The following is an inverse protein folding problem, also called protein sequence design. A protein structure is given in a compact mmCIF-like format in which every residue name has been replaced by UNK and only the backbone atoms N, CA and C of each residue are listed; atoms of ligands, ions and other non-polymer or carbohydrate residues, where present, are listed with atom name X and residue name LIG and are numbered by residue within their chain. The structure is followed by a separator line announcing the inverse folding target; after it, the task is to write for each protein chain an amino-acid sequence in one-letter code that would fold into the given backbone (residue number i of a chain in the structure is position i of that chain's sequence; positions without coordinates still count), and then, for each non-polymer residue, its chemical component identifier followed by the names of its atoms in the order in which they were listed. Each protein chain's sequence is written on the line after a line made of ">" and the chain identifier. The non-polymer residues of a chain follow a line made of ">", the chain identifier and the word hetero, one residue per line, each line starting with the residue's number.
data_IF_876528224197
#
_entry.id   IF_876528224197
#
_cell.length_a   1.000
_cell.length_b   1.000
_cell.length_c   1.000
_cell.angle_alpha   90.00
_cell.angle_beta   90.00
_cell.angle_gamma   90.00
#
_symmetry.space_group_name_H-M   'P 1'
#
loop_
_entity.id
_entity.type
_entity.pdbx_description
1 polymer ?
#
# COMPACT_ATOMS: atom_id res chain seq x y z
N UNK A 1 -4.31 5.48 -16.07
CA UNK A 1 -3.49 6.97 -16.22
C UNK A 1 -2.88 6.30 -14.41
N UNK A 2 -3.06 5.67 -13.79
CA UNK A 2 -2.45 5.39 -12.55
C UNK A 2 -1.53 3.98 -12.43
N UNK A 3 -2.29 3.49 -13.36
CA UNK A 3 -1.14 2.46 -13.78
C UNK A 3 0.76 2.44 -13.87
N UNK A 4 0.66 3.44 -14.19
CA UNK A 4 1.82 4.02 -14.49
C UNK A 4 2.69 4.49 -13.25
N UNK A 5 1.95 4.98 -11.96
CA UNK A 5 2.62 5.45 -10.61
C UNK A 5 3.35 3.77 -10.05
N UNK A 6 2.74 2.62 -10.57
CA UNK A 6 3.38 1.31 -9.56
C UNK A 6 4.73 1.61 -10.18
N UNK A 7 4.79 1.56 -11.10
CA UNK A 7 6.39 1.27 -12.20
C UNK A 7 6.93 2.22 -11.96
N UNK A 8 6.62 3.50 -11.90
CA UNK A 8 8.06 4.63 -10.95
C UNK A 8 7.82 4.73 -10.10
N UNK A 9 7.23 4.33 -8.75
CA UNK A 9 7.12 3.75 -7.39
C UNK A 9 8.99 4.17 -7.08
N UNK A 10 9.32 3.18 -7.56
CA UNK A 10 11.11 3.10 -6.76
C UNK A 10 12.07 4.35 -7.37
N UNK A 11 11.51 5.08 -8.42
CA UNK A 11 11.85 6.48 -8.56
C UNK A 11 11.33 7.46 -7.67
N UNK A 12 9.75 7.42 -7.46
CA UNK A 12 9.49 8.20 -6.44
C UNK A 12 10.25 8.21 -5.25
N UNK A 13 10.15 7.42 -4.62
CA UNK A 13 10.86 6.83 -2.94
C UNK A 13 12.48 7.15 -3.32
N UNK A 14 13.36 7.16 -4.48
CA UNK A 14 14.77 7.71 -4.00
C UNK A 14 14.59 9.09 -4.83
N UNK A 15 13.69 9.38 -5.42
CA UNK A 15 14.04 11.04 -5.70
C UNK A 15 13.25 11.69 -4.32
N UNK A 16 12.50 11.44 -3.42
CA UNK A 16 12.02 11.72 -2.28
C UNK A 16 12.79 11.74 -0.97
N UNK A 17 13.56 10.50 -1.51
CA UNK A 17 14.73 10.28 -0.05
C UNK A 17 15.90 11.15 0.03
N UNK A 18 16.42 11.16 -1.90
CA UNK A 18 17.39 12.03 -1.64
C UNK A 18 16.96 14.00 -1.18
N UNK A 19 15.86 13.85 -1.96
CA UNK A 19 15.09 15.76 -1.34
C UNK A 19 15.09 15.64 0.08
N UNK A 20 14.71 14.47 0.98
CA UNK A 20 14.98 14.67 2.57
C UNK A 20 16.31 14.49 2.84
N UNK A 21 16.94 13.76 2.51
CA UNK A 21 18.72 13.57 2.77
C UNK A 21 19.06 15.29 2.18
N UNK A 22 18.74 15.87 1.22
CA UNK A 22 19.64 17.26 0.88
C UNK A 22 18.86 18.36 1.78
N UNK A 23 17.42 18.83 2.09
CA UNK A 23 16.66 19.29 3.06
C UNK A 23 17.05 18.92 4.57
N UNK A 24 17.54 17.96 4.95
CA UNK A 24 18.65 17.65 5.94
C UNK A 24 19.71 18.76 6.23
N UNK A 25 20.39 17.63 4.87
CA UNK A 25 22.10 18.09 5.36
C UNK A 25 22.45 19.19 4.60
N UNK A 26 22.01 19.98 3.53
CA UNK A 26 22.37 21.19 3.08
C UNK A 26 21.77 22.43 3.49
N UNK A 27 20.38 22.11 3.89
CA UNK A 27 19.04 23.55 4.44
C UNK A 27 19.17 23.70 6.02
N UNK A 28 19.95 23.08 6.90
CA UNK A 28 19.78 22.44 8.16
C UNK A 28 18.56 22.50 8.80
N UNK A 29 17.76 21.76 7.97
CA UNK A 29 15.90 21.59 8.58
C UNK A 29 16.17 21.00 9.52
N UNK A 30 15.47 21.37 10.52
CA UNK A 30 15.17 20.52 11.96
C UNK A 30 14.45 19.33 11.65
N UNK A 31 15.22 18.21 12.25
CA UNK A 31 14.51 16.80 12.31
C UNK A 31 12.82 16.81 12.89
N UNK A 32 12.55 17.84 13.56
CA UNK A 32 11.49 17.70 14.16
C UNK A 32 10.42 18.06 12.96
N UNK A 33 11.16 19.41 12.03
CA UNK A 33 9.97 19.82 10.71
C UNK A 33 9.29 18.97 10.05
N UNK A 34 10.59 17.75 9.45
CA UNK A 34 10.58 16.75 8.41
C UNK A 34 9.58 15.45 9.01
N UNK A 35 9.15 15.03 10.29
CA UNK A 35 8.85 14.39 11.28
C UNK A 35 7.15 15.05 11.17
N UNK A 36 7.28 16.21 11.54
CA UNK A 36 5.76 17.10 11.60
C UNK A 36 5.35 16.38 10.22
N UNK A 37 5.82 17.35 9.08
CA UNK A 37 5.82 17.33 8.15
C UNK A 37 5.06 15.46 7.12
N UNK A 38 5.60 14.78 7.61
CA UNK A 38 5.60 13.33 7.40
C UNK A 38 4.22 12.66 7.87
N UNK A 39 4.22 13.15 9.27
CA UNK A 39 2.45 13.08 9.53
C UNK A 39 1.70 13.38 9.35
N UNK A 40 1.38 14.61 8.61
CA UNK A 40 0.36 15.29 8.30
C UNK A 40 0.59 15.00 6.84
N UNK A 41 1.36 14.48 6.12
CA UNK A 41 1.10 13.64 4.40
C UNK A 41 0.87 12.41 5.09
N UNK A 42 0.78 11.92 5.92
CA UNK A 42 0.83 10.31 6.23
C UNK A 42 -0.44 10.39 6.75
N UNK A 43 -1.35 11.68 7.74
CA UNK A 43 -2.96 11.41 7.75
C UNK A 43 -3.62 11.71 6.54
N UNK A 44 -3.27 12.73 5.39
CA UNK A 44 -3.85 13.21 4.51
C UNK A 44 -3.77 11.84 3.40
N UNK A 45 -2.91 11.57 3.21
CA UNK A 45 -2.41 10.34 2.09
C UNK A 45 -3.12 8.90 2.66
N UNK A 46 -3.13 8.87 3.97
CA UNK A 46 -3.04 7.58 4.62
C UNK A 46 -1.86 6.20 4.34
N UNK A 47 -2.30 5.33 4.28
CA UNK A 47 -1.92 4.12 4.02
C UNK A 47 -0.76 3.94 2.69
N UNK A 48 -1.42 4.61 1.86
CA UNK A 48 -0.66 4.74 0.80
C UNK A 48 1.15 5.35 0.58
N UNK A 49 1.03 6.50 1.83
CA UNK A 49 2.33 7.66 2.15
C UNK A 49 3.02 5.98 2.70
N UNK A 50 2.72 5.04 3.25
CA UNK A 50 3.88 4.38 4.14
C UNK A 50 4.80 3.35 2.64
N UNK A 51 3.38 2.88 1.95
CA UNK A 51 4.17 2.01 0.73
C UNK A 51 4.85 3.22 -0.21
N UNK A 52 4.86 4.13 -0.46
CA UNK A 52 5.45 5.09 -1.58
C UNK A 52 6.35 6.79 -1.04
N UNK A 53 6.09 6.59 0.30
CA UNK A 53 6.50 7.56 0.84
C UNK A 53 7.98 7.13 1.36
N UNK A 54 7.45 6.24 2.59
CA UNK A 54 8.44 5.77 3.48
C UNK A 54 9.60 5.12 2.80
N UNK A 55 10.58 5.31 3.55
CA UNK A 55 12.04 4.43 3.42
C UNK A 55 12.07 3.28 4.01
N UNK A 56 11.19 2.86 4.77
CA UNK A 56 11.14 1.61 5.64
C UNK A 56 10.41 0.65 4.96
N UNK A 57 9.41 1.22 3.86
CA UNK A 57 8.25 0.39 2.76
C UNK A 57 9.60 -0.29 1.41
N UNK A 58 10.49 0.59 1.09
CA UNK A 58 11.29 0.17 0.00
C UNK A 58 12.01 -0.66 0.95
N UNK A 59 12.84 -0.63 2.17
CA UNK A 59 13.54 -1.76 3.13
C UNK A 59 12.82 -3.04 2.87
N UNK A 60 11.31 -3.28 3.64
CA UNK A 60 10.64 -4.60 3.71
C UNK A 60 10.44 -5.05 2.27
N UNK A 61 10.17 -4.08 0.97
CA UNK A 61 10.49 -4.79 -0.22
C UNK A 61 11.47 -5.72 -0.31
N UNK A 62 12.99 -4.83 -0.45
CA UNK A 62 13.91 -5.83 -0.31
C UNK A 62 14.04 -7.31 0.31
N UNK A 63 13.89 -6.46 1.67
CA UNK A 63 14.11 -8.00 2.36
C UNK A 63 13.26 -8.91 1.90
N UNK A 64 11.66 -8.75 1.87
CA UNK A 64 10.92 -9.70 1.35
C UNK A 64 11.36 -10.27 0.26
N UNK A 65 12.05 -10.21 -0.87
CA UNK A 65 12.13 -10.16 -2.34
C UNK A 65 12.98 -11.42 -2.11
N UNK A 66 13.55 -12.28 -1.08
CA UNK A 66 14.59 -13.21 -1.27
C UNK A 66 13.98 -14.23 -0.81
N UNK A 67 12.56 -14.08 -0.34
CA UNK A 67 11.47 -15.18 0.77
C UNK A 67 10.65 -15.71 -0.55
N UNK A 68 10.47 -16.80 0.09
CA UNK A 68 9.30 -17.37 -0.57
C UNK A 68 7.86 -16.48 -0.48
N UNK A 69 6.80 -16.82 -1.83
CA UNK A 69 5.83 -16.12 -2.22
C UNK A 69 4.99 -15.49 -0.96
N UNK A 70 4.87 -17.35 -0.36
CA UNK A 70 3.41 -17.10 1.20
C UNK A 70 4.39 -16.34 1.99
N UNK A 71 5.54 -16.76 2.47
CA UNK A 71 6.02 -16.13 3.57
C UNK A 71 6.44 -14.62 3.18
N UNK A 72 6.84 -14.20 2.30
CA UNK A 72 6.06 -12.71 1.82
C UNK A 72 5.30 -12.26 1.91
N UNK A 73 4.39 -12.79 1.73
CA UNK A 73 2.41 -12.60 2.17
C UNK A 73 2.19 -12.27 3.58
N UNK A 74 3.18 -13.33 4.39
CA UNK A 74 2.87 -13.16 5.57
C UNK A 74 3.46 -12.24 6.59
N UNK A 75 4.67 -12.16 5.90
CA UNK A 75 6.06 -10.99 6.81
C UNK A 75 4.95 -9.56 6.75
N UNK A 76 4.20 -9.09 5.51
CA UNK A 76 3.69 -8.01 5.02
C UNK A 76 2.17 -8.12 5.51
N UNK A 77 1.91 -8.90 5.76
CA UNK A 77 0.71 -9.20 6.75
C UNK A 77 0.54 -8.80 7.93
N UNK A 78 1.48 -9.40 8.47
CA UNK A 78 2.27 -8.92 10.38
C UNK A 78 2.68 -7.92 10.36
N UNK A 79 3.26 -7.13 9.08
CA UNK A 79 4.36 -5.63 9.29
C UNK A 79 2.78 -4.83 9.51
N UNK A 80 1.67 -4.80 8.47
CA UNK A 80 0.75 -3.93 8.40
C UNK A 80 -0.23 -4.10 9.50
N UNK A 81 -0.05 -5.48 10.18
CA UNK A 81 -1.44 -5.46 11.48
C UNK A 81 -0.52 -5.26 12.41
N UNK A 82 0.94 -5.70 12.96
CA UNK A 82 1.14 -5.73 14.07
C UNK A 82 2.68 -4.32 13.56
N UNK A 83 2.59 -3.77 12.80
CA UNK A 83 4.00 -3.21 12.92
C UNK A 83 3.99 -1.51 13.60
N UNK A 84 4.66 -0.62 13.02
CA UNK A 84 4.76 1.18 13.64
C UNK A 84 3.35 1.88 14.31
N UNK A 85 3.81 2.58 15.08
CA UNK A 85 2.48 2.99 15.98
C UNK A 85 1.22 3.62 14.72
N UNK A 86 2.40 4.03 13.51
CA UNK A 86 1.78 5.17 12.72
C UNK A 86 1.05 4.43 11.65
N UNK A 87 1.21 2.93 11.42
CA UNK A 87 0.59 2.13 10.58
C UNK A 87 -0.67 1.50 11.40
N UNK A 88 -0.83 2.30 12.88
CA UNK A 88 -2.34 1.06 13.41
C UNK A 88 -2.82 2.66 13.10
N UNK A 89 -2.55 4.03 13.14
CA UNK A 89 -3.40 5.16 12.96
C UNK A 89 -3.71 5.27 11.80
N UNK A 90 -2.70 4.79 10.51
CA UNK A 90 -3.43 5.00 9.30
C UNK A 90 -4.26 3.82 8.72
N UNK A 91 -4.30 2.70 9.76
CA UNK A 91 -5.45 1.04 9.62
C UNK A 91 -7.00 1.64 9.55
N UNK A 92 -6.83 2.44 10.96
CA UNK A 92 -8.33 3.10 10.84
C UNK A 92 -8.44 3.80 9.76
N UNK A 93 -7.55 4.93 9.26
CA UNK A 93 -7.84 5.85 7.78
C UNK A 93 -8.14 4.88 6.86
N UNK A 94 -8.01 3.46 6.81
CA UNK A 94 -8.11 3.00 5.33
C UNK A 94 -10.05 2.71 4.76
N UNK A 95 -10.21 2.74 6.17
CA UNK A 95 -12.14 3.02 6.04
C UNK A 95 -12.71 4.48 5.18
N UNK A 96 -11.92 5.29 5.65
CA UNK A 96 -12.47 6.42 4.93
C UNK A 96 -10.85 7.41 4.18
N UNK A 97 -9.62 6.98 3.77
CA UNK A 97 -9.06 6.94 3.12
C UNK A 97 -9.73 7.90 1.45
N UNK A 98 -8.87 8.46 1.18
CA UNK A 98 -9.40 9.26 -0.15
C UNK A 98 -8.98 8.29 -1.39
N UNK A 99 -7.85 7.18 -1.62
CA UNK A 99 -7.93 6.26 -2.61
C UNK A 99 -8.00 4.94 -1.73
N UNK A 100 -9.35 5.09 -2.67
CA UNK A 100 -10.53 3.55 -2.60
C UNK A 100 -10.46 2.04 -3.52
N UNK A 101 -9.70 1.16 -3.36
CA UNK A 101 -10.14 0.04 -4.65
C UNK A 101 -11.45 -0.04 -4.78
N UNK A 102 -11.95 0.07 -5.81
CA UNK A 102 -13.80 -0.21 -6.47
C UNK A 102 -13.30 -1.27 -7.48
N UNK A 103 -13.65 -2.37 -7.16
CA UNK A 103 -14.00 -3.55 -8.69
C UNK A 103 -15.17 -3.43 -9.04
N UNK A 104 -15.04 -3.20 -10.65
CA UNK A 104 -16.43 -2.93 -11.39
C UNK A 104 -16.81 -4.31 -11.95
N UNK A 105 -17.96 -4.46 -11.18
CA UNK A 105 -18.33 -5.85 -11.56
C UNK A 105 -18.68 -6.34 -12.89
N UNK A 106 -19.03 -5.05 -13.38
CA UNK A 106 -19.42 -5.15 -15.26
C UNK A 106 -18.62 -6.06 -16.15
N UNK A 107 -17.40 -5.54 -15.72
CA UNK A 107 -15.87 -6.30 -16.32
C UNK A 107 -15.13 -7.20 -15.42
N UNK A 108 -15.43 -7.50 -14.66
CA UNK A 108 -15.36 -8.36 -13.78
C UNK A 108 -15.29 -10.19 -14.03
N UNK A 109 -14.56 -11.01 -14.58
CA UNK A 109 -14.86 -12.91 -14.87
C UNK A 109 -14.75 -13.34 -13.56
N UNK A 110 -14.56 -12.61 -12.66
CA UNK A 110 -14.21 -13.57 -11.01
C UNK A 110 -13.49 -14.62 -11.15
N UNK A 111 -12.76 -14.32 -12.37
CA UNK A 111 -11.20 -15.55 -12.31
C UNK A 111 -10.00 -15.34 -10.99
N UNK A 112 -10.34 -14.47 -9.80
CA UNK A 112 -9.42 -15.00 -8.57
C UNK A 112 -8.36 -14.57 -8.53
N UNK A 113 -7.59 -14.28 -9.70
CA UNK A 113 -6.21 -13.73 -9.79
C UNK A 113 -5.52 -12.62 -8.75
N UNK A 114 -6.79 -11.98 -8.64
CA UNK A 114 -6.60 -10.85 -8.14
C UNK A 114 -6.72 -11.12 -6.08
N UNK A 115 -7.41 -11.87 -5.98
CA UNK A 115 -7.15 -12.73 -4.63
C UNK A 115 -5.30 -13.46 -4.05
N UNK A 116 -5.49 -14.16 -5.17
CA UNK A 116 -3.97 -14.92 -5.39
C UNK A 116 -2.86 -13.82 -4.92
N UNK A 117 -3.05 -12.69 -5.89
CA UNK A 117 -1.89 -11.93 -5.67
C UNK A 117 -1.83 -10.87 -4.25
N UNK A 118 -3.58 -10.90 -3.38
CA UNK A 118 -3.06 -9.88 -2.25
C UNK A 118 -2.81 -10.89 -1.69
N UNK A 119 -2.21 -10.16 -0.55
CA UNK A 119 -1.44 -11.19 1.23
C UNK A 119 -2.65 -10.96 1.98
N UNK A 120 -3.36 -9.63 1.88
CA UNK A 120 -5.07 -10.04 2.91
C UNK A 120 -5.85 -10.65 2.62
N UNK A 121 -6.07 -11.20 1.48
CA UNK A 121 -6.92 -12.30 0.71
C UNK A 121 -6.46 -13.83 0.73
N UNK A 122 -5.30 -13.60 0.67
CA UNK A 122 -4.35 -15.25 0.81
C UNK A 122 -3.98 -15.29 2.16
N UNK A 123 -4.27 -14.54 3.20
CA UNK A 123 -4.51 -14.97 4.72
C UNK A 123 -5.30 -14.67 5.53
N UNK A 124 -6.67 -13.89 5.09
CA UNK A 124 -7.96 -13.91 5.62
C UNK A 124 -8.98 -14.10 4.52
N UNK A 125 -10.00 -15.25 4.87
CA UNK A 125 -11.07 -15.17 3.89
C UNK A 125 -12.23 -14.75 3.94
N UNK A 126 -12.21 -13.90 4.91
CA UNK A 126 -13.28 -12.96 5.07
C UNK A 126 -13.22 -11.76 3.90
N UNK A 127 -12.20 -11.72 3.29
CA UNK A 127 -11.74 -10.27 2.00
C UNK A 127 -11.71 -11.17 0.72
N UNK A 128 -12.43 -10.47 0.00
CA UNK A 128 -12.16 -10.88 -1.37
C UNK A 128 -12.95 -9.85 -2.57
N UNK A 129 -12.16 -9.68 -3.70
CA UNK A 129 -12.16 -8.68 -4.39
C UNK A 129 -13.41 -8.86 -5.42
N UNK A 130 -13.68 -10.46 -5.73
CA UNK A 130 -14.69 -10.75 -6.80
C UNK A 130 -16.00 -11.36 -5.71
N UNK A 131 -15.90 -12.16 -5.04
CA UNK A 131 -17.15 -12.71 -4.12
C UNK A 131 -17.72 -11.16 -3.68
N UNK A 132 -18.94 -11.28 -3.76
CA UNK A 132 -20.10 -10.26 -3.40
C UNK A 132 -20.28 -10.62 -1.38
N UNK A 133 -20.34 -11.63 -1.24
CA UNK A 133 -20.67 -12.08 0.26
C UNK A 133 -19.54 -11.84 1.16
N UNK A 134 -18.27 -11.09 0.38
CA UNK A 134 -17.00 -10.82 1.71
C UNK A 134 -16.67 -9.11 0.85
N UNK A 135 -16.29 -9.21 2.14
CA UNK A 135 -15.09 -7.86 2.66
C UNK A 135 -14.52 -7.14 1.56
N UNK A 136 -14.56 -6.35 0.95
CA UNK A 136 -13.53 -5.33 0.13
C UNK A 136 -12.16 -5.69 0.97
N UNK A 137 -11.21 -5.93 0.29
CA UNK A 137 -9.91 -5.92 0.92
C UNK A 137 -9.03 -4.24 1.20
N UNK A 138 -9.37 -3.80 0.08
CA UNK A 138 -9.11 -2.03 -0.01
C UNK A 138 -9.62 -1.46 1.37
N UNK A 139 -10.59 -1.89 2.24
CA UNK A 139 -11.07 -1.48 3.17
C UNK A 139 -10.81 -2.17 5.04
N UNK A 140 -9.52 -3.40 4.54
CA UNK A 140 -8.64 -3.94 5.58
C UNK A 140 -7.75 -2.83 6.58
N UNK A 141 -7.50 -3.22 7.60
CA UNK A 141 -6.89 -2.73 8.80
C UNK A 141 -5.25 -2.89 8.27
N UNK A 142 -5.16 -4.21 7.61
CA UNK A 142 -3.86 -4.47 7.18
C UNK A 142 -3.61 -4.44 5.60
N UNK A 143 -4.56 -3.61 5.36
CA UNK A 143 -4.20 -3.09 3.73
C UNK A 143 -3.20 -2.20 3.80
N UNK A 144 -1.95 -2.56 3.22
CA UNK A 144 -1.12 -1.62 2.30
C UNK A 144 -0.91 -0.60 1.20
N UNK A 145 -2.13 -1.02 0.49
CA UNK A 145 -2.58 -0.62 -0.38
C UNK A 145 -1.30 -0.31 -2.09
N UNK A 146 -0.67 -1.79 -1.55
CA UNK A 146 0.32 -1.70 -2.71
C UNK A 146 -0.01 -2.01 -4.38
N UNK A 147 -1.04 -2.35 -4.71
CA UNK A 147 -1.66 -2.42 -5.72
C UNK A 147 -1.33 -3.40 -6.49
N UNK A 148 -0.75 -4.43 -5.68
CA UNK A 148 -0.57 -5.87 -6.58
C UNK A 148 -1.99 -6.25 -7.28
N UNK A 149 -3.07 -6.24 -6.64
CA UNK A 149 -4.42 -6.82 -7.13
C UNK A 149 -4.89 -5.64 -8.16
N UNK A 150 -5.00 -4.85 -8.48
CA UNK A 150 -4.86 -3.61 -9.21
C UNK A 150 -3.86 -4.47 -11.00
N UNK A 151 -2.93 -4.34 -10.69
CA UNK A 151 -1.38 -4.80 -11.33
C UNK A 151 -1.92 -6.33 -12.00
N UNK A 152 -1.92 -7.24 -11.41
CA UNK A 152 -2.54 -8.90 -11.66
C UNK A 152 -3.75 -8.93 -12.47
N UNK A 153 -4.73 -7.72 -12.51
CA UNK A 153 -6.09 -7.94 -13.08
C UNK A 153 -5.98 -8.08 -14.47
N UNK A 154 -6.30 -8.83 -14.89
CA UNK A 154 -6.04 -9.24 -16.36
C UNK A 154 -7.72 -8.19 -17.25
N UNK A 155 -8.48 -7.73 -16.67
CA UNK A 155 -9.60 -7.36 -16.88
C UNK A 155 -9.64 -6.03 -16.79
N UNK A 156 -8.45 -5.55 -16.00
CA UNK A 156 -8.92 -4.11 -15.14
C UNK A 156 -9.25 -3.59 -14.61
N UNK A 157 -10.45 -4.68 -13.83
CA UNK A 157 -11.54 -4.31 -13.43
C UNK A 157 -11.93 -3.73 -12.26
N UNK A 158 -10.20 -4.21 -11.36
CA UNK A 158 -10.06 -3.46 -10.00
C UNK A 158 -9.10 -1.62 -10.26
N UNK A 159 -9.60 -0.57 -9.83
CA UNK A 159 -9.19 0.55 -10.14
C UNK A 159 -9.00 1.23 -8.64
N UNK A 160 -8.01 2.37 -8.49
CA UNK A 160 -8.16 3.34 -7.60
C UNK A 160 -9.16 4.38 -7.79
N UNK A 161 -9.99 4.35 -7.38
CA UNK A 161 -10.51 6.11 -6.93
C UNK A 161 -10.59 6.79 -6.06
N UNK A 162 -10.17 8.01 -6.51
CA UNK A 162 -9.92 9.50 -5.74
C UNK A 162 -10.51 10.16 -4.85
#
# INVERSE_FOLDING_TARGET
>A
MISNLTKHRKSIQLVFGLATYLAIFVLQVSLWVVLGVAVVLGAVFGKTFCKWMCPMGFIMEKMTSKLSEDDSKRQMYNYYKLGCPVSWVQGLLNKVSLYKLKTQQETCTSCGICDKACYVTSLNSEFSFFKKDKKAPGAAFNCSKCLKCVEACPTKSIQVRV
#
